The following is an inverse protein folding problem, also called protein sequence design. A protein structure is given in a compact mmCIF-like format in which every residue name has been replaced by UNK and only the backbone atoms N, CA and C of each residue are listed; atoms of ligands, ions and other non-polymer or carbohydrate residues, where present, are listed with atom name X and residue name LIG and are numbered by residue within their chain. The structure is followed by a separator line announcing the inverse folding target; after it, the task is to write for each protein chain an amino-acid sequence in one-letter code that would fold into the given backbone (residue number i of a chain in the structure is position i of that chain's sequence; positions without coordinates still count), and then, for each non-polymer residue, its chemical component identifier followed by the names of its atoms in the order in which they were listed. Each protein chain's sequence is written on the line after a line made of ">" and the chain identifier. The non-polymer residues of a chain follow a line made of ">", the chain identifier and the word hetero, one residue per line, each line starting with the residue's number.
data_IF_096079078536
#
_entry.id   IF_096079078536
#
_cell.length_a   1.000
_cell.length_b   1.000
_cell.length_c   1.000
_cell.angle_alpha   90.00
_cell.angle_beta   90.00
_cell.angle_gamma   90.00
#
_symmetry.space_group_name_H-M   'P 1'
#
loop_
_entity.id
_entity.type
_entity.pdbx_description
1 polymer ?
#
# COMPACT_ATOMS: atom_id res chain seq x y z
N UNK A 1 4.73 -3.50 21.78
CA UNK A 1 5.70 -4.26 21.15
C UNK A 1 5.70 -3.88 19.77
N UNK A 2 6.37 -3.11 19.45
CA UNK A 2 6.37 -2.66 18.20
C UNK A 2 7.00 -4.28 17.46
N UNK A 3 6.29 -4.78 15.82
CA UNK A 3 6.77 -5.90 15.39
C UNK A 3 8.57 -5.81 14.76
N UNK A 4 9.03 -6.71 14.55
CA UNK A 4 10.24 -6.85 13.86
C UNK A 4 10.39 -5.71 12.96
N UNK A 5 9.43 -5.54 12.22
CA UNK A 5 9.54 -4.32 11.19
C UNK A 5 8.48 -3.16 11.44
N UNK A 6 8.77 -2.42 11.87
CA UNK A 6 8.25 -0.55 12.84
C UNK A 6 7.37 -0.14 11.74
N UNK A 7 6.48 0.47 11.70
CA UNK A 7 5.02 0.80 10.95
C UNK A 7 5.53 2.53 10.55
N UNK A 8 5.46 2.35 9.03
CA UNK A 8 5.70 4.08 8.38
C UNK A 8 5.17 4.89 9.24
N UNK A 9 5.64 6.28 9.58
CA UNK A 9 5.36 7.04 9.86
C UNK A 9 4.98 7.96 8.92
N UNK A 10 3.52 8.14 8.98
CA UNK A 10 2.56 8.62 7.70
C UNK A 10 2.02 10.19 7.97
N UNK A 11 1.70 10.63 6.61
CA UNK A 11 1.21 12.29 6.77
C UNK A 11 -0.32 12.20 7.37
N UNK A 12 -1.04 11.38 7.64
CA UNK A 12 -2.42 11.35 8.24
C UNK A 12 -1.67 11.22 9.78
N UNK A 13 -1.17 10.45 10.52
CA UNK A 13 -0.67 9.79 11.29
C UNK A 13 0.41 11.33 12.12
N UNK A 14 0.94 12.25 11.40
CA UNK A 14 1.66 13.00 11.65
C UNK A 14 1.02 13.90 11.99
N UNK A 15 -0.70 14.50 11.04
CA UNK A 15 -1.58 15.32 11.23
C UNK A 15 -2.08 14.92 12.53
N UNK A 16 -3.05 13.72 13.15
CA UNK A 16 -3.42 13.12 14.24
C UNK A 16 -2.95 13.54 15.23
N UNK A 17 -1.42 13.27 15.43
CA UNK A 17 -0.32 13.75 16.74
C UNK A 17 -0.61 14.86 16.81
N UNK A 18 -0.68 15.79 15.96
CA UNK A 18 -0.44 17.19 16.09
C UNK A 18 -2.13 17.78 16.64
N UNK A 19 -2.70 17.06 16.16
CA UNK A 19 -4.18 17.57 16.61
C UNK A 19 -4.52 17.28 17.60
N UNK A 20 -3.81 15.75 18.07
CA UNK A 20 -4.33 15.61 19.36
C UNK A 20 -3.75 16.64 20.55
N UNK A 21 -2.35 17.06 20.39
CA UNK A 21 -1.45 17.41 21.14
C UNK A 21 -2.09 18.92 21.21
N UNK A 22 -2.87 19.42 19.89
CA UNK A 22 -3.13 21.04 20.06
C UNK A 22 -4.63 21.29 20.79
N UNK A 23 -5.10 19.98 21.68
CA UNK A 23 -6.56 20.40 22.07
C UNK A 23 -7.51 20.84 21.14
N UNK A 24 -8.99 20.71 21.99
CA UNK A 24 -10.10 21.32 21.74
C UNK A 24 -10.17 22.83 21.23
N UNK A 25 -9.94 23.13 20.47
CA UNK A 25 -10.72 24.65 18.96
C UNK A 25 -9.27 24.45 18.21
N UNK A 26 -8.72 24.05 17.94
CA UNK A 26 -7.68 24.13 17.08
C UNK A 26 -7.08 22.86 16.11
N UNK A 27 -7.07 22.91 15.00
CA UNK A 27 -7.13 22.25 13.87
C UNK A 27 -5.90 22.55 12.71
N UNK A 28 -5.19 21.40 12.74
CA UNK A 28 -4.19 21.20 12.04
C UNK A 28 -4.75 20.67 10.65
N UNK A 29 -4.46 21.54 9.35
CA UNK A 29 -5.04 20.83 8.11
C UNK A 29 -3.95 21.24 7.08
N UNK A 30 -3.46 20.24 6.32
CA UNK A 30 -2.17 20.77 5.10
C UNK A 30 -2.94 20.91 4.01
N UNK A 31 -2.70 21.84 3.53
CA UNK A 31 -2.75 22.90 2.36
C UNK A 31 -1.29 22.78 1.25
N UNK A 32 -1.98 22.55 -0.17
CA UNK A 32 -1.19 22.60 -1.21
C UNK A 32 -0.85 23.90 -1.51
N UNK A 33 0.02 24.46 -1.56
CA UNK A 33 0.17 25.90 -2.21
C UNK A 33 0.35 25.65 -3.68
N UNK A 34 -0.62 26.92 -4.20
CA UNK A 34 -0.14 26.71 -5.69
C UNK A 34 0.64 27.44 -6.19
N UNK A 35 0.81 28.53 -5.70
CA UNK A 35 1.66 29.54 -5.79
C UNK A 35 0.77 30.97 -5.91
N UNK A 36 1.56 32.27 -6.03
CA UNK A 36 0.35 33.12 -6.05
C UNK A 36 -0.29 33.95 -4.87
N UNK A 37 0.26 33.11 -3.61
CA UNK A 37 -0.49 33.12 -2.18
C UNK A 37 -1.70 32.71 -2.33
N UNK A 38 -1.76 31.36 -3.35
CA UNK A 38 -3.17 30.42 -3.05
C UNK A 38 -2.81 29.23 -2.71
N UNK A 39 -3.41 28.62 -1.76
CA UNK A 39 -3.72 27.66 -0.79
C UNK A 39 -5.04 27.05 -1.24
N UNK A 40 -4.60 25.67 -1.44
CA UNK A 40 -6.00 24.98 -1.79
C UNK A 40 -5.66 23.60 -0.73
N UNK A 41 -7.29 23.24 -0.44
CA UNK A 41 -7.02 22.12 0.90
C UNK A 41 -6.57 20.73 0.09
N UNK A 42 -6.13 19.77 0.60
CA UNK A 42 -5.61 18.68 0.20
C UNK A 42 -6.61 17.73 0.27
N UNK A 43 -6.98 17.23 -0.81
CA UNK A 43 -8.35 16.02 -0.57
C UNK A 43 -7.67 14.85 0.22
N UNK A 44 -8.32 14.51 0.81
CA UNK A 44 -8.07 12.57 1.11
C UNK A 44 -7.48 11.80 0.19
N UNK A 45 -8.00 11.88 -0.74
CA UNK A 45 -7.18 10.92 -2.32
C UNK A 45 -5.56 11.89 -1.85
N UNK A 46 -5.28 12.75 -1.81
CA UNK A 46 -3.98 12.77 -1.84
C UNK A 46 -3.05 12.98 -0.48
N UNK A 47 -3.96 12.62 0.82
CA UNK A 47 -3.02 12.62 1.66
C UNK A 47 -3.22 10.95 1.74
N UNK A 48 -3.78 10.23 1.40
CA UNK A 48 -3.92 9.00 0.90
C UNK A 48 -2.50 8.43 0.00
N UNK A 49 -2.67 9.10 -0.82
CA UNK A 49 -1.11 8.83 -2.05
C UNK A 49 0.12 9.29 -1.23
N UNK A 50 0.05 10.13 -0.23
CA UNK A 50 1.34 10.79 0.61
C UNK A 50 1.50 9.79 1.47
N UNK A 51 0.67 8.92 1.89
CA UNK A 51 0.75 7.85 2.80
C UNK A 51 1.09 6.68 2.52
N UNK A 52 0.95 6.43 1.35
CA UNK A 52 1.08 5.12 0.61
C UNK A 52 2.49 5.42 0.56
N UNK A 53 2.97 6.59 -0.53
CA UNK A 53 4.40 7.10 -0.75
C UNK A 53 5.52 6.91 0.30
N UNK A 54 4.83 7.39 1.23
CA UNK A 54 5.74 7.73 2.67
C UNK A 54 5.77 6.11 3.08
N UNK A 55 5.18 5.24 2.74
CA UNK A 55 5.40 3.75 3.33
C UNK A 55 5.83 2.81 2.42
N UNK A 56 6.09 3.34 1.37
CA UNK A 56 6.82 2.46 -0.16
C UNK A 56 8.45 3.06 0.39
N UNK A 57 8.32 4.33 0.21
CA UNK A 57 9.91 4.93 0.86
C UNK A 57 10.74 4.68 2.02
N UNK A 58 10.39 4.86 2.94
CA UNK A 58 10.66 3.29 4.36
C UNK A 58 10.90 2.16 4.28
N UNK A 59 9.97 1.88 2.89
CA UNK A 59 10.15 0.50 2.91
C UNK A 59 11.19 -0.21 2.08
N UNK A 60 11.53 0.85 0.84
CA UNK A 60 13.12 0.96 0.33
C UNK A 60 13.87 1.11 0.84
N UNK A 61 14.33 2.14 1.76
CA UNK A 61 15.08 2.43 2.58
C UNK A 61 15.48 1.62 3.64
N UNK A 62 14.56 0.37 3.87
CA UNK A 62 14.74 -0.41 5.18
C UNK A 62 15.70 -1.62 4.11
N UNK A 63 14.55 -1.81 2.80
CA UNK A 63 15.56 -3.17 2.10
C UNK A 63 16.55 -2.73 1.62
N UNK A 64 17.29 -1.92 1.26
CA UNK A 64 18.28 -1.61 1.13
C UNK A 64 19.50 -1.95 2.27
N UNK A 65 19.00 -2.21 3.14
CA UNK A 65 20.37 -2.48 4.50
C UNK A 65 19.90 -3.79 4.05
N UNK A 66 18.87 -4.66 3.79
CA UNK A 66 19.05 -5.72 3.64
C UNK A 66 19.69 -7.38 3.17
N UNK A 67 19.85 -7.97 3.57
CA UNK A 67 20.66 -9.17 2.43
C UNK A 67 19.32 -9.87 1.95
N UNK A 68 19.73 -10.40 1.44
CA UNK A 68 18.72 -11.31 0.19
C UNK A 68 18.28 -12.49 0.85
N UNK A 69 18.69 -13.14 1.97
CA UNK A 69 17.90 -13.91 3.01
C UNK A 69 16.62 -13.19 3.84
N UNK A 70 17.53 -11.80 4.20
CA UNK A 70 16.21 -10.89 4.72
C UNK A 70 15.35 -10.18 4.08
N UNK A 71 15.27 -10.08 2.75
CA UNK A 71 14.42 -9.61 1.86
C UNK A 71 13.54 -10.66 1.41
N UNK A 72 13.92 -11.87 1.70
CA UNK A 72 12.76 -12.57 1.08
C UNK A 72 12.25 -13.04 2.19
N UNK A 73 12.83 -12.85 3.57
CA UNK A 73 11.31 -12.96 5.19
C UNK A 73 10.82 -11.87 4.72
N UNK A 74 11.30 -10.60 4.39
CA UNK A 74 10.04 -9.36 4.36
C UNK A 74 8.79 -9.34 3.04
N UNK A 75 9.36 -9.81 1.98
CA UNK A 75 8.55 -10.14 0.93
C UNK A 75 7.33 -11.27 1.59
N UNK A 76 7.54 -12.33 1.90
CA UNK A 76 6.68 -13.27 2.62
C UNK A 76 5.95 -12.88 4.45
N UNK A 77 6.88 -11.60 4.81
CA UNK A 77 5.86 -11.45 5.67
C UNK A 77 5.05 -10.16 5.08
N UNK A 78 5.08 -9.07 4.72
CA UNK A 78 4.54 -8.30 3.64
C UNK A 78 2.89 -8.82 2.84
N UNK A 79 3.51 -9.88 2.52
CA UNK A 79 2.08 -10.85 1.45
C UNK A 79 1.48 -11.75 2.63
N UNK A 80 1.84 -12.15 3.34
CA UNK A 80 0.98 -12.33 4.75
C UNK A 80 0.00 -11.22 5.02
N UNK A 81 0.82 -10.88 5.91
CA UNK A 81 0.01 -9.31 6.07
C UNK A 81 -0.86 -8.89 4.78
N UNK A 82 -0.63 -8.53 4.01
CA UNK A 82 -1.29 -8.13 2.71
C UNK A 82 -2.50 -9.19 2.38
N UNK A 83 -2.61 -10.90 2.55
CA UNK A 83 -3.53 -11.43 2.67
C UNK A 83 -4.15 -11.54 4.05
N UNK A 84 -3.93 -11.35 4.99
CA UNK A 84 -4.64 -11.07 6.33
C UNK A 84 -5.73 -9.88 6.36
N UNK A 85 -5.22 -8.70 5.75
CA UNK A 85 -5.79 -7.59 5.72
C UNK A 85 -7.06 -7.61 4.36
N UNK A 86 -6.60 -8.30 3.01
CA UNK A 86 -7.42 -8.51 2.57
C UNK A 86 -8.84 -9.51 3.08
N UNK A 87 -8.52 -10.69 3.58
CA UNK A 87 -9.77 -11.09 3.95
C UNK A 87 -10.12 -10.46 5.24
N UNK A 88 -9.81 -9.25 5.97
CA UNK A 88 -10.79 -8.69 6.60
C UNK A 88 -11.44 -7.82 5.90
N UNK A 89 -11.09 -7.67 4.59
CA UNK A 89 -12.18 -6.63 3.67
C UNK A 89 -11.18 -5.19 4.12
N UNK A 90 -10.04 -5.02 4.68
CA UNK A 90 -9.04 -4.00 4.63
C UNK A 90 -8.55 -3.80 3.59
N UNK A 91 -9.04 -3.44 2.06
CA UNK A 91 -8.73 -3.77 0.42
C UNK A 91 -7.78 -2.42 0.26
N UNK A 92 -7.41 -1.30 1.08
CA UNK A 92 -6.51 -0.25 0.97
C UNK A 92 -4.93 -0.30 1.57
N UNK A 93 -5.51 -1.04 2.95
CA UNK A 93 -4.25 -1.36 3.74
C UNK A 93 -3.59 -2.57 3.37
N UNK A 94 -4.20 -3.57 2.72
CA UNK A 94 -3.79 -4.53 1.83
C UNK A 94 -2.90 -4.36 0.52
N UNK A 95 -3.87 -3.44 0.13
CA UNK A 95 -2.57 -3.01 -0.88
C UNK A 95 -1.75 -2.05 -0.90
N UNK A 96 -1.36 -1.54 0.25
CA UNK A 96 -0.25 -1.22 1.01
C UNK A 96 0.84 -1.74 1.21
N UNK A 97 0.29 -2.67 1.94
CA UNK A 97 1.39 -4.03 2.13
C UNK A 97 1.49 -5.26 1.42
N UNK A 98 0.56 -5.27 0.01
CA UNK A 98 1.50 -5.83 -1.08
C UNK A 98 2.48 -5.06 -2.07
N UNK A 99 2.16 -3.76 -2.04
CA UNK A 99 3.51 -2.54 -2.74
C UNK A 99 4.67 -2.35 -1.57
N UNK A 100 4.16 -3.03 -0.55
CA UNK A 100 5.80 -2.95 0.32
C UNK A 100 6.17 -3.93 0.45
N UNK A 101 5.50 -5.51 -0.02
CA UNK A 101 6.42 -6.73 -0.26
C UNK A 101 7.20 -6.27 -2.19
N UNK A 102 6.54 -5.55 -2.59
CA UNK A 102 7.36 -5.54 -3.88
C UNK A 102 9.03 -4.60 -3.70
N UNK A 103 8.84 -3.54 -2.87
CA UNK A 103 10.32 -3.02 -2.91
C UNK A 103 11.46 -4.24 -2.26
N UNK A 104 11.02 -5.57 -1.90
CA UNK A 104 11.96 -6.59 -1.55
C UNK A 104 12.46 -7.34 -3.14
N UNK A 105 12.14 -7.20 -3.67
CA UNK A 105 11.87 -7.62 -4.80
C UNK A 105 13.87 -7.40 -5.50
N UNK A 106 14.51 -8.31 -6.47
CA UNK A 106 15.36 -8.16 -6.90
C UNK A 106 15.38 -8.46 -8.00
N UNK A 107 15.20 -7.36 -9.35
CA UNK A 107 14.93 -7.63 -10.67
C UNK A 107 16.09 -8.04 -11.66
N UNK A 108 17.13 -8.81 -10.63
CA UNK A 108 17.94 -9.28 -11.85
C UNK A 108 18.72 -10.56 -10.85
N UNK A 109 18.85 -11.11 -12.02
CA UNK A 109 19.77 -12.70 -11.76
C UNK A 109 19.14 -13.66 -12.69
N UNK A 110 19.79 -14.73 -12.13
CA UNK A 110 19.71 -16.02 -13.09
C UNK A 110 18.35 -16.43 -12.93
N UNK A 111 17.88 -16.42 -11.49
CA UNK A 111 15.99 -16.92 -10.73
C UNK A 111 15.24 -16.08 -10.96
N UNK A 112 15.57 -14.84 -11.96
CA UNK A 112 14.78 -13.47 -12.02
C UNK A 112 13.48 -14.42 -12.87
N UNK A 113 13.09 -14.95 -13.55
CA UNK A 113 12.27 -15.54 -14.24
C UNK A 113 11.12 -16.13 -13.06
N UNK A 114 11.84 -17.20 -11.83
CA UNK A 114 11.14 -17.93 -11.12
C UNK A 114 10.26 -16.97 -10.09
N UNK A 115 11.19 -16.01 -9.69
CA UNK A 115 11.06 -15.27 -8.61
C UNK A 115 9.53 -13.63 -9.29
N UNK A 116 9.64 -13.93 -10.62
CA UNK A 116 8.73 -13.06 -11.07
C UNK A 116 7.10 -13.94 -11.16
N UNK A 117 7.36 -15.26 -11.78
CA UNK A 117 6.43 -15.98 -11.16
C UNK A 117 5.58 -16.20 -10.18
N UNK A 118 6.19 -16.72 -9.10
CA UNK A 118 6.19 -17.36 -8.11
C UNK A 118 5.74 -16.18 -7.02
N UNK A 119 6.22 -14.75 -6.93
CA UNK A 119 5.77 -13.78 -6.22
C UNK A 119 6.07 -12.50 -6.94
N UNK A 120 6.19 -11.98 -7.46
CA UNK A 120 5.93 -10.82 -8.17
C UNK A 120 4.42 -10.88 -8.88
N UNK A 121 4.01 -12.05 -9.77
CA UNK A 121 2.50 -12.16 -10.59
C UNK A 121 1.53 -11.82 -9.33
N UNK A 122 1.91 -13.25 -8.69
CA UNK A 122 0.43 -13.39 -7.33
C UNK A 122 0.37 -12.10 -6.60
N UNK A 123 1.49 -11.46 -6.19
CA UNK A 123 1.40 -9.90 -5.05
C UNK A 123 0.64 -8.72 -6.06
N UNK A 124 1.17 -8.91 -7.72
CA UNK A 124 0.34 -7.89 -8.65
C UNK A 124 -0.95 -8.02 -8.64
N UNK A 125 -1.45 -9.48 -8.79
CA UNK A 125 -2.64 -10.07 -9.50
C UNK A 125 -3.80 -9.37 -8.26
N UNK A 126 -2.79 -9.53 -6.46
CA UNK A 126 -3.69 -9.27 -5.40
C UNK A 126 -3.77 -7.78 -5.33
N UNK A 127 -2.59 -7.03 -5.82
CA UNK A 127 -2.78 -5.45 -5.71
C UNK A 127 -4.27 -4.75 -6.71
N UNK A 128 -4.12 -5.58 -7.75
CA UNK A 128 -5.07 -4.93 -8.77
C UNK A 128 -6.81 -5.94 -8.20
N UNK A 129 -6.81 -6.68 -7.71
CA UNK A 129 -8.06 -7.41 -6.50
C UNK A 129 -8.36 -6.42 -5.54
N UNK A 130 -7.61 -5.70 -5.00
CA UNK A 130 -7.97 -4.87 -4.12
C UNK A 130 -8.11 -3.38 -4.65
N UNK A 131 -7.79 -3.08 -5.86
CA UNK A 131 -8.21 -1.91 -6.36
C UNK A 131 -9.56 -2.00 -7.19
N UNK A 132 -9.58 -3.19 -7.64
CA UNK A 132 -11.44 -3.60 -8.30
C UNK A 132 -12.32 -3.73 -6.61
N UNK A 133 -11.36 -4.20 -5.54
CA UNK A 133 -12.91 -4.22 -4.32
C UNK A 133 -12.98 -2.67 -4.23
N UNK A 134 -12.02 -1.75 -4.08
CA UNK A 134 -12.59 -0.48 -3.99
C UNK A 134 -13.38 0.47 -4.60
N UNK A 135 -13.12 0.07 -5.91
CA UNK A 135 -13.59 0.82 -7.06
C UNK A 135 -15.50 0.15 -6.90
N UNK A 136 -15.17 -0.91 -6.92
CA UNK A 136 -16.63 -2.05 -6.42
C UNK A 136 -17.66 -1.60 -5.15
N UNK A 137 -17.64 -1.00 -4.64
CA UNK A 137 -18.27 -0.30 -3.73
C UNK A 137 -19.69 -0.54 -3.23
N UNK A 138 -20.65 -0.44 -2.37
CA UNK A 138 -21.91 -1.27 -2.34
C UNK A 138 -22.76 -0.71 -3.80
N UNK A 139 -23.67 -1.42 -4.45
CA UNK A 139 -24.51 -1.64 -5.70
C UNK A 139 -25.18 -0.77 -5.66
N UNK A 140 -25.17 0.80 -4.95
CA UNK A 140 -26.22 2.02 -5.43
C UNK A 140 -24.99 2.99 -6.26
N UNK A 141 -25.65 3.20 -7.40
CA UNK A 141 -25.15 4.14 -8.59
C UNK A 141 -23.90 3.94 -9.37
N UNK A 142 -24.04 4.07 -10.37
CA UNK A 142 -23.48 4.15 -11.81
C UNK A 142 -23.85 2.49 -12.79
N UNK A 143 -23.73 3.08 -13.70
CA UNK A 143 -23.93 1.67 -14.81
C UNK A 143 -22.50 1.39 -15.47
N UNK A 144 -22.28 0.44 -15.59
CA UNK A 144 -20.72 -0.48 -15.82
C UNK A 144 -19.97 0.07 -17.41
N UNK A 145 -18.96 0.42 -17.01
CA UNK A 145 -18.12 0.84 -18.50
C UNK A 145 -17.05 0.04 -17.76
N UNK A 146 -17.14 -1.08 -19.00
CA UNK A 146 -15.67 -1.81 -19.06
C UNK A 146 -15.08 -2.89 -18.28
N UNK A 147 -15.54 -3.96 -17.76
CA UNK A 147 -14.83 -5.21 -16.93
C UNK A 147 -13.24 -5.13 -17.25
N UNK A 148 -12.89 -4.77 -16.07
CA UNK A 148 -10.94 -5.65 -16.14
C UNK A 148 -11.52 -6.88 -15.25
N UNK A 149 -11.28 -7.52 -16.16
CA UNK A 149 -11.39 -9.27 -15.67
C UNK A 149 -9.91 -9.52 -15.81
N UNK A 150 -9.20 -9.30 -14.13
CA UNK A 150 -7.61 -9.91 -14.27
C UNK A 150 -7.51 -11.67 -14.43
N UNK A 151 -7.62 -12.76 -15.05
CA UNK A 151 -7.71 -13.42 -15.03
C UNK A 151 -6.11 -14.55 -14.64
N UNK A 152 -6.11 -15.12 -13.27
CA UNK A 152 -4.78 -15.36 -13.19
C UNK A 152 -5.28 -17.04 -13.00
N UNK A 153 -4.95 -17.88 -13.85
CA UNK A 153 -5.45 -19.59 -13.96
C UNK A 153 -4.14 -20.68 -13.19
N UNK A 154 -3.70 -21.02 -12.19
CA UNK A 154 -2.90 -21.56 -11.44
C UNK A 154 -3.48 -22.54 -10.56
N UNK A 155 -3.90 -23.50 -11.19
CA UNK A 155 -4.55 -24.45 -10.66
C UNK A 155 -4.26 -25.25 -9.19
N UNK A 156 -4.30 -24.77 -8.47
CA UNK A 156 -4.29 -25.51 -6.99
C UNK A 156 -5.64 -24.64 -6.24
N UNK A 157 -6.62 -25.67 -5.58
CA UNK A 157 -7.31 -25.06 -4.56
C UNK A 157 -6.84 -24.98 -3.71
N UNK A 158 -7.69 -23.88 -2.35
CA UNK A 158 -7.05 -23.86 -1.52
C UNK A 158 -7.52 -24.91 -0.27
#
# INVERSE_FOLDING_TARGET
>A
MSGRYGEAYTVSKMLDSINDTMGDGCKVELKRNVGNGVALDTSAKEIACLDTQAKIKTSVDRVALMDSSEKQGWIEHQRSKGNDLFKAGKYKEASDAYLEALTGLELGGADHDEVMRKVQHPITCNIVACMLKMEVGPRDSFPRRGYLTAHYSNGRKL
#
